data_IF_714113682563
#
_entry.id   IF_714113682563
#
_cell.length_a   1.000
_cell.length_b   1.000
_cell.length_c   1.000
_cell.angle_alpha   90.00
_cell.angle_beta   90.00
_cell.angle_gamma   90.00
#
_symmetry.space_group_name_H-M   'P 1'
#
loop_
_entity.id
_entity.type
_entity.pdbx_description
1 polymer ?
#
# COMPACT_ATOMS: atom_id res chain seq x y z
N UNK A 1 -37.08 29.30 11.37
CA UNK A 1 -36.24 27.66 11.22
C UNK A 1 -34.99 27.81 10.46
N UNK A 2 -34.19 28.63 10.19
CA UNK A 2 -33.49 28.98 9.65
C UNK A 2 -32.16 29.04 9.67
N UNK A 3 -31.47 29.06 11.13
CA UNK A 3 -30.07 29.72 11.50
C UNK A 3 -29.32 28.04 11.91
N UNK A 4 -29.90 27.34 11.93
CA UNK A 4 -29.24 25.81 11.88
C UNK A 4 -28.98 25.25 10.78
N UNK A 5 -29.28 25.53 9.28
CA UNK A 5 -29.15 25.28 8.43
C UNK A 5 -27.81 25.88 7.71
N UNK A 6 -27.68 27.10 7.84
CA UNK A 6 -26.74 28.14 8.02
C UNK A 6 -25.33 27.75 8.14
N UNK A 7 -25.60 27.30 10.11
CA UNK A 7 -24.63 26.59 10.36
C UNK A 7 -23.60 25.78 9.58
N UNK A 8 -24.60 24.49 9.26
CA UNK A 8 -24.32 23.04 8.72
C UNK A 8 -23.84 23.71 7.05
N UNK A 9 -24.18 24.02 6.43
CA UNK A 9 -24.16 24.83 5.23
C UNK A 9 -22.68 25.76 4.88
N UNK A 10 -21.52 26.29 6.09
CA UNK A 10 -20.97 26.92 6.16
C UNK A 10 -19.71 25.65 6.63
N UNK A 11 -20.19 24.67 7.39
CA UNK A 11 -19.12 23.37 7.50
C UNK A 11 -19.05 22.84 6.30
N UNK A 12 -19.65 22.92 5.35
CA UNK A 12 -19.76 22.08 3.96
C UNK A 12 -19.25 22.71 2.98
N UNK A 13 -19.30 23.94 2.95
CA UNK A 13 -18.74 25.26 1.92
C UNK A 13 -16.90 25.51 2.27
N UNK A 14 -16.59 25.00 3.23
CA UNK A 14 -15.13 25.00 3.26
C UNK A 14 -14.10 23.78 3.30
N UNK A 15 -15.00 22.70 2.35
CA UNK A 15 -14.46 21.32 2.07
C UNK A 15 -14.04 21.75 0.66
N UNK A 16 -14.58 22.47 -0.12
CA UNK A 16 -14.41 22.73 -1.55
C UNK A 16 -13.27 23.64 -2.33
N UNK A 17 -12.04 23.81 -1.82
CA UNK A 17 -10.59 24.29 -2.39
C UNK A 17 -9.76 23.84 -1.92
N UNK A 18 -9.39 22.48 -1.42
CA UNK A 18 -8.53 21.98 -1.47
C UNK A 18 -7.68 21.30 -2.76
N UNK A 19 -7.24 22.18 -3.54
CA UNK A 19 -6.15 22.08 -4.86
C UNK A 19 -5.51 20.68 -4.24
N UNK A 20 -5.96 19.59 -4.97
CA UNK A 20 -5.31 18.04 -5.18
C UNK A 20 -3.70 18.67 -5.87
N UNK A 21 -3.21 18.92 -5.37
CA UNK A 21 -1.71 18.96 -5.25
C UNK A 21 -1.37 17.26 -5.16
N UNK A 22 -1.30 16.37 -5.74
CA UNK A 22 -0.34 14.84 -5.06
C UNK A 22 0.45 15.34 -4.35
N UNK A 23 0.00 15.58 -3.05
CA UNK A 23 1.10 15.77 -2.31
C UNK A 23 1.62 14.02 -1.98
N UNK A 24 2.71 13.55 -2.86
CA UNK A 24 3.51 12.61 -2.39
C UNK A 24 4.07 11.98 -0.94
N UNK A 25 3.26 12.76 -0.13
CA UNK A 25 3.07 12.04 1.25
C UNK A 25 3.61 10.69 1.14
N UNK A 26 4.66 10.02 1.81
CA UNK A 26 5.24 9.62 2.72
C UNK A 26 3.52 9.71 4.41
N UNK A 27 2.23 9.91 3.33
CA UNK A 27 1.32 10.13 4.54
C UNK A 27 1.14 8.70 5.10
N UNK A 28 1.46 8.44 6.48
CA UNK A 28 1.80 7.13 7.31
C UNK A 28 3.18 6.92 7.67
N UNK A 29 3.20 7.37 9.15
CA UNK A 29 3.98 6.72 9.89
C UNK A 29 5.44 6.89 10.62
N UNK A 30 6.16 8.37 9.28
CA UNK A 30 7.59 8.30 9.48
C UNK A 30 7.61 9.98 10.37
N UNK A 31 6.76 10.22 11.07
CA UNK A 31 6.89 11.42 11.86
C UNK A 31 7.14 12.99 11.05
N UNK A 32 7.18 12.99 9.77
CA UNK A 32 7.55 14.06 8.96
C UNK A 32 6.82 14.95 8.99
N UNK A 33 6.66 16.40 9.49
CA UNK A 33 5.89 17.72 9.11
C UNK A 33 5.16 17.65 10.62
N UNK A 34 4.91 19.34 10.77
CA UNK A 34 4.27 19.96 12.54
C UNK A 34 2.84 18.99 12.63
N UNK A 35 2.17 18.54 11.67
CA UNK A 35 0.98 17.44 11.69
C UNK A 35 1.22 16.78 12.56
N UNK A 36 2.25 15.44 12.13
CA UNK A 36 2.25 14.79 12.97
C UNK A 36 3.03 14.53 14.68
N UNK A 37 3.90 16.21 14.35
CA UNK A 37 4.35 16.54 16.01
C UNK A 37 3.07 16.77 16.82
N UNK A 38 1.71 17.86 15.78
CA UNK A 38 0.91 18.49 17.21
C UNK A 38 -0.16 17.36 16.83
N UNK A 39 -0.36 16.30 16.49
CA UNK A 39 -0.93 14.58 16.69
C UNK A 39 -0.33 13.25 17.64
N UNK A 40 1.32 13.36 17.92
CA UNK A 40 1.84 12.79 18.43
C UNK A 40 1.20 11.71 19.11
N UNK A 41 1.50 10.45 18.60
CA UNK A 41 0.81 9.24 19.81
C UNK A 41 -0.37 9.03 19.60
N UNK A 42 -1.32 9.86 18.94
CA UNK A 42 -2.96 9.54 18.35
C UNK A 42 -2.64 8.70 17.14
N UNK A 43 -3.91 7.62 17.28
CA UNK A 43 -4.10 6.42 16.49
C UNK A 43 -5.82 6.90 15.80
N UNK A 44 -6.02 6.39 15.20
CA UNK A 44 -7.27 6.63 13.52
C UNK A 44 -7.49 7.88 13.16
N UNK A 45 -8.40 7.45 12.29
CA UNK A 45 -8.79 8.50 11.25
C UNK A 45 -8.83 10.04 11.36
N UNK A 46 -9.45 10.48 12.51
CA UNK A 46 -9.50 11.97 12.88
C UNK A 46 -8.28 12.69 12.95
N UNK A 47 -7.19 12.07 13.84
CA UNK A 47 -6.02 12.40 14.10
C UNK A 47 -4.90 12.55 12.73
N UNK A 48 -4.95 11.64 12.15
CA UNK A 48 -4.45 11.13 10.64
C UNK A 48 -5.04 12.04 9.47
N UNK A 49 -6.03 12.30 9.70
CA UNK A 49 -6.49 12.81 8.69
C UNK A 49 -6.12 14.49 9.04
N UNK A 50 -6.38 15.15 9.86
CA UNK A 50 -5.99 16.46 10.48
C UNK A 50 -4.58 16.81 10.84
N UNK A 51 -3.91 15.84 10.88
CA UNK A 51 -2.33 15.97 10.88
C UNK A 51 -1.79 15.80 9.31
N UNK A 52 -2.22 15.55 8.25
CA UNK A 52 -2.45 15.46 6.94
C UNK A 52 -2.50 16.70 6.27
N UNK A 53 -3.89 17.36 6.82
CA UNK A 53 -3.89 18.78 6.58
C UNK A 53 -3.36 19.76 7.21
N UNK A 54 -3.15 19.66 8.45
CA UNK A 54 -1.59 20.47 8.54
C UNK A 54 -0.53 20.32 8.16
N UNK A 55 -0.06 19.22 7.90
CA UNK A 55 1.13 19.47 6.51
C UNK A 55 0.57 19.82 5.56
N UNK A 56 -0.46 19.08 4.64
CA UNK A 56 -0.84 19.80 3.57
C UNK A 56 -0.95 21.52 3.29
N UNK A 57 -1.55 22.18 4.24
CA UNK A 57 -2.19 23.55 4.43
C UNK A 57 -0.84 24.06 4.36
N UNK A 58 -0.24 23.94 5.19
CA UNK A 58 0.97 24.66 5.70
C UNK A 58 2.64 24.19 5.01
N UNK A 59 2.31 23.22 4.22
CA UNK A 59 3.41 22.88 3.13
C UNK A 59 4.70 22.81 4.26
N UNK A 60 4.66 22.75 5.54
CA UNK A 60 5.97 22.44 6.12
C UNK A 60 6.76 21.14 5.99
N UNK A 61 5.83 19.89 5.88
CA UNK A 61 6.12 18.62 4.98
C UNK A 61 7.51 19.00 4.24
N UNK A 62 6.90 19.64 3.29
CA UNK A 62 7.97 20.06 1.55
C UNK A 62 8.80 20.80 2.23
N UNK A 63 8.93 21.75 2.82
CA UNK A 63 9.89 22.74 3.65
C UNK A 63 10.58 21.72 3.88
N UNK A 64 10.14 21.01 5.26
CA UNK A 64 11.48 19.99 6.13
C UNK A 64 12.27 18.66 5.56
N UNK A 65 11.51 18.19 3.89
CA UNK A 65 12.24 17.46 3.15
C UNK A 65 13.30 18.04 2.45
N UNK A 66 12.95 19.17 1.89
CA UNK A 66 13.92 20.63 1.18
C UNK A 66 15.35 20.85 2.21
N UNK A 67 15.01 21.53 3.63
CA UNK A 67 15.56 22.03 4.53
C UNK A 67 16.29 21.25 5.68
N UNK A 68 15.77 19.69 5.41
CA UNK A 68 15.92 18.33 6.46
C UNK A 68 15.68 19.15 7.64
N UNK A 69 14.72 20.18 8.11
CA UNK A 69 13.41 20.53 9.47
C UNK A 69 12.54 19.38 9.55
N UNK A 70 11.82 19.41 10.49
CA UNK A 70 10.34 19.62 10.86
C UNK A 70 10.00 17.85 11.03
N UNK A 71 11.48 17.21 11.20
CA UNK A 71 11.10 15.26 11.93
C UNK A 71 11.22 14.64 10.36
N UNK A 72 11.43 15.73 8.89
CA UNK A 72 11.94 15.12 7.80
C UNK A 72 12.85 14.55 7.20
N UNK A 73 13.26 13.26 6.62
CA UNK A 73 14.74 12.47 6.38
C UNK A 73 14.44 12.24 4.61
N UNK A 74 14.91 13.16 3.90
CA UNK A 74 15.24 13.14 2.74
C UNK A 74 15.85 11.42 1.86
N UNK A 75 16.62 11.12 2.89
CA UNK A 75 17.99 9.84 2.79
C UNK A 75 16.95 9.02 2.73
N UNK A 76 15.83 9.04 3.53
CA UNK A 76 14.96 7.72 4.07
C UNK A 76 14.49 7.27 2.88
N UNK A 77 14.50 5.61 2.59
CA UNK A 77 14.23 5.23 1.43
C UNK A 77 12.24 5.04 1.47
N UNK A 78 11.83 5.88 0.08
CA UNK A 78 10.60 6.00 0.27
C UNK A 78 10.12 4.26 0.45
N UNK A 79 9.05 3.84 0.78
CA UNK A 79 8.12 2.46 0.70
C UNK A 79 6.69 3.04 0.32
N UNK A 80 5.86 2.41 0.03
CA UNK A 80 4.45 2.17 0.02
C UNK A 80 3.43 0.98 0.91
N UNK A 81 3.15 1.58 1.55
CA UNK A 81 2.45 0.31 2.49
C UNK A 81 1.16 -0.43 1.58
N UNK A 82 0.70 -0.11 1.12
CA UNK A 82 -0.15 -0.63 0.09
C UNK A 82 -0.16 -1.28 -0.95
N UNK A 83 -0.60 -2.32 -1.48
CA UNK A 83 -0.17 -3.04 -2.84
C UNK A 83 -0.42 -2.52 -4.11
N UNK A 84 0.41 -2.52 -4.80
CA UNK A 84 0.56 -1.87 -6.18
C UNK A 84 -0.16 -2.83 -7.10
N UNK A 85 -1.26 -2.68 -7.04
CA UNK A 85 -2.40 -3.57 -8.04
C UNK A 85 -2.14 -3.25 -9.25
N UNK A 86 -1.70 -1.55 -9.77
CA UNK A 86 -0.99 -1.42 -10.91
C UNK A 86 -0.33 -1.98 -11.63
N UNK A 87 0.68 -2.65 -10.60
CA UNK A 87 1.95 -2.93 -10.95
C UNK A 87 1.82 -4.73 -11.10
N UNK A 88 1.14 -5.37 -10.27
CA UNK A 88 0.95 -6.79 -10.65
C UNK A 88 -0.08 -6.64 -11.56
N UNK A 89 -1.43 -6.16 -12.30
CA UNK A 89 -1.95 -5.96 -13.19
C UNK A 89 -0.98 -6.45 -14.53
N UNK A 90 -0.04 -5.09 -14.44
CA UNK A 90 1.16 -4.99 -15.45
C UNK A 90 1.74 -6.39 -15.66
N UNK A 91 2.20 -7.12 -14.52
CA UNK A 91 2.75 -8.62 -14.89
C UNK A 91 2.08 -9.80 -14.70
N UNK A 92 0.75 -9.76 -14.79
CA UNK A 92 0.36 -10.92 -14.71
C UNK A 92 0.45 -12.22 -15.44
N UNK A 93 0.85 -11.83 -16.62
CA UNK A 93 0.55 -12.33 -18.04
C UNK A 93 2.60 -12.94 -17.69
N UNK A 94 3.33 -12.37 -17.15
CA UNK A 94 4.99 -12.62 -16.77
C UNK A 94 4.72 -13.77 -15.47
N UNK A 95 3.84 -13.21 -14.57
CA UNK A 95 3.59 -14.14 -13.36
C UNK A 95 2.80 -15.28 -13.70
N UNK A 96 2.09 -15.52 -14.95
CA UNK A 96 1.31 -16.57 -15.35
C UNK A 96 2.19 -18.12 -15.41
N UNK A 97 3.09 -17.35 -16.89
CA UNK A 97 4.21 -17.79 -17.58
C UNK A 97 5.48 -18.95 -16.75
N UNK A 98 5.83 -17.67 -16.09
CA UNK A 98 6.84 -17.92 -14.66
C UNK A 98 6.26 -18.84 -13.80
N UNK A 99 5.19 -18.88 -13.08
CA UNK A 99 5.01 -19.72 -12.65
C UNK A 99 3.98 -20.80 -12.84
N UNK A 100 3.52 -21.34 -14.30
CA UNK A 100 3.58 -22.53 -14.99
C UNK A 100 5.03 -23.15 -15.49
N UNK A 101 5.92 -22.16 -15.75
CA UNK A 101 7.64 -23.02 -15.68
C UNK A 101 8.38 -23.02 -14.58
N UNK A 102 8.21 -23.04 -13.54
CA UNK A 102 8.33 -23.15 -12.37
C UNK A 102 9.46 -22.48 -12.00
N UNK A 103 9.40 -20.71 -12.30
CA UNK A 103 10.25 -20.20 -11.98
C UNK A 103 10.69 -19.06 -13.32
N UNK A 104 11.30 -17.80 -12.67
CA UNK A 104 11.54 -16.52 -13.66
C UNK A 104 11.28 -15.24 -13.02
N UNK A 105 11.35 -13.88 -13.68
CA UNK A 105 11.89 -12.71 -13.01
C UNK A 105 10.60 -12.11 -12.40
N UNK A 106 9.57 -12.11 -13.29
CA UNK A 106 8.38 -11.90 -12.84
C UNK A 106 7.62 -12.71 -11.31
N UNK A 107 7.86 -14.28 -11.60
CA UNK A 107 7.75 -14.68 -10.45
C UNK A 107 8.13 -14.59 -8.72
N UNK A 108 9.66 -14.19 -9.34
CA UNK A 108 10.30 -14.10 -8.26
C UNK A 108 10.17 -12.31 -7.68
N UNK A 109 9.91 -11.49 -8.55
CA UNK A 109 9.42 -10.21 -8.17
C UNK A 109 8.19 -10.41 -7.72
N UNK A 110 7.31 -11.17 -7.93
CA UNK A 110 5.79 -11.83 -7.01
C UNK A 110 6.33 -12.07 -5.41
N UNK A 111 7.19 -13.13 -5.58
CA UNK A 111 7.42 -12.79 -4.38
C UNK A 111 7.93 -12.24 -3.62
N UNK A 112 8.54 -11.20 -3.81
CA UNK A 112 9.32 -10.01 -3.58
C UNK A 112 7.81 -9.26 -2.50
N UNK A 113 6.97 -9.34 -3.60
CA UNK A 113 5.82 -8.08 -3.47
C UNK A 113 5.17 -8.79 -2.30
N UNK A 114 5.35 -10.37 -1.81
CA UNK A 114 4.71 -10.94 -1.10
C UNK A 114 5.26 -11.14 0.32
N UNK A 115 6.32 -10.55 -0.01
CA UNK A 115 7.18 -9.98 1.26
C UNK A 115 8.34 -12.00 1.14
N UNK A 116 8.22 -12.60 0.29
CA UNK A 116 9.04 -14.02 0.78
C UNK A 116 10.38 -13.55 0.08
N UNK A 117 11.24 -14.22 1.34
CA UNK A 117 12.90 -14.27 1.45
C UNK A 117 13.16 -15.50 0.26
N UNK A 118 14.33 -14.89 -0.49
CA UNK A 118 15.18 -15.58 -1.59
C UNK A 118 15.60 -17.05 -1.17
N UNK A 119 15.62 -17.31 0.30
CA UNK A 119 15.93 -18.95 0.73
C UNK A 119 14.47 -19.72 0.61
N UNK A 120 13.13 -18.90 0.55
CA UNK A 120 12.05 -19.46 0.40
C UNK A 120 11.26 -19.86 -1.47
N UNK A 121 12.19 -18.54 -2.08
CA UNK A 121 11.58 -18.50 -3.25
C UNK A 121 11.05 -19.71 -4.25
N UNK A 122 12.57 -20.81 -4.23
CA UNK A 122 12.83 -22.20 -4.94
C UNK A 122 10.99 -22.98 -4.29
N UNK A 123 10.69 -23.10 -2.97
CA UNK A 123 9.67 -23.55 -2.54
C UNK A 123 7.86 -22.86 -2.99
N UNK A 124 8.53 -21.84 -2.81
CA UNK A 124 7.02 -20.76 -3.31
C UNK A 124 7.02 -21.22 -5.22
N UNK A 125 8.11 -20.68 -5.69
CA UNK A 125 7.79 -21.15 -7.20
C UNK A 125 7.49 -23.07 -7.36
N UNK A 126 7.88 -23.76 -6.62
CA UNK A 126 7.26 -24.72 -6.91
C UNK A 126 5.72 -25.30 -6.24
N UNK A 127 5.44 -24.66 -5.10
CA UNK A 127 3.63 -24.47 -4.54
C UNK A 127 3.06 -24.00 -5.58
N UNK A 128 3.32 -22.59 -6.35
CA UNK A 128 2.66 -21.88 -7.07
C UNK A 128 2.38 -22.78 -8.24
N UNK A 129 3.64 -23.47 -9.18
CA UNK A 129 3.04 -24.49 -10.18
C UNK A 129 2.54 -25.44 -9.97
N UNK A 130 2.47 -26.21 -8.52
CA UNK A 130 1.51 -27.41 -8.17
C UNK A 130 0.32 -27.12 -8.39
N UNK A 131 -0.01 -25.66 -8.10
CA UNK A 131 -1.41 -24.94 -7.56
C UNK A 131 -2.08 -24.08 -8.68
N UNK A 132 -1.10 -23.93 -10.07
CA UNK A 132 -1.42 -23.32 -10.58
C UNK A 132 -2.75 -22.89 -11.17
N UNK A 133 -3.46 -23.70 -11.49
CA UNK A 133 -4.63 -24.06 -11.91
C UNK A 133 -5.45 -23.59 -10.88
N UNK A 134 -5.74 -23.96 -9.94
CA UNK A 134 -6.26 -23.33 -8.39
C UNK A 134 -5.93 -21.79 -8.56
N UNK A 135 -5.07 -21.17 -9.06
CA UNK A 135 -4.08 -19.84 -8.77
C UNK A 135 -4.83 -18.70 -10.01
N UNK A 136 -5.00 -19.73 -11.20
CA UNK A 136 -5.22 -19.37 -12.75
C UNK A 136 -6.27 -19.80 -13.35
N UNK A 137 -7.37 -19.99 -12.26
CA UNK A 137 -8.56 -20.83 -12.42
C UNK A 137 -9.27 -20.40 -13.66
N UNK A 138 -9.41 -19.42 -14.32
CA UNK A 138 -10.11 -19.43 -15.46
C UNK A 138 -9.01 -17.49 -15.95
N UNK A 139 -9.54 -18.01 -17.67
CA UNK A 139 -8.50 -17.02 -18.10
C UNK A 139 -8.76 -15.22 -18.31
N UNK A 140 -9.69 -14.90 -17.18
CA UNK A 140 -9.94 -13.25 -17.55
C UNK A 140 -9.99 -13.35 -15.53
N UNK A 141 -8.88 -14.09 -15.34
CA UNK A 141 -8.53 -13.73 -13.59
C UNK A 141 -7.97 -12.04 -13.54
N UNK A 142 -8.11 -11.77 -12.44
CA UNK A 142 -7.53 -10.36 -12.31
C UNK A 142 -6.54 -10.87 -11.06
N UNK A 143 -5.79 -9.62 -11.44
CA UNK A 143 -4.54 -9.65 -10.50
C UNK A 143 -4.78 -9.69 -8.69
N UNK A 144 -6.08 -9.12 -8.30
CA UNK A 144 -6.21 -9.50 -6.99
C UNK A 144 -6.79 -10.79 -6.81
N UNK A 145 -7.20 -11.48 -8.05
CA UNK A 145 -8.17 -12.54 -7.30
C UNK A 145 -6.75 -13.72 -7.65
N UNK A 146 -6.01 -13.57 -8.12
CA UNK A 146 -4.49 -14.44 -8.67
C UNK A 146 -3.81 -13.94 -7.03
N UNK A 147 -3.83 -12.87 -6.66
CA UNK A 147 -3.61 -12.54 -4.94
C UNK A 147 -4.02 -13.47 -3.86
N UNK A 148 -5.31 -13.07 -3.88
CA UNK A 148 -6.10 -14.10 -3.25
C UNK A 148 -6.41 -15.51 -3.45
N UNK A 149 -6.32 -16.35 -4.09
CA UNK A 149 -5.69 -17.37 -4.48
C UNK A 149 -4.01 -18.16 -3.75
N UNK A 150 -3.18 -16.71 -4.28
CA UNK A 150 -2.12 -17.17 -4.51
C UNK A 150 -1.71 -17.40 -2.28
N UNK A 151 -2.05 -16.25 -1.71
CA UNK A 151 -2.46 -16.31 -0.63
C UNK A 151 -3.19 -17.85 0.50
N UNK A 152 -4.36 -17.93 -0.17
CA UNK A 152 -5.46 -19.09 0.03
C UNK A 152 -4.08 -20.82 -0.27
N UNK A 153 -3.57 -20.72 -1.12
CA UNK A 153 -2.67 -22.04 -1.31
C UNK A 153 -1.62 -21.50 -0.37
N UNK A 154 -0.72 -20.45 -0.29
CA UNK A 154 0.54 -20.56 0.57
C UNK A 154 -0.36 -20.88 1.99
N UNK A 155 -1.48 -20.43 2.55
CA UNK A 155 -1.70 -20.66 4.10
C UNK A 155 -1.83 -21.69 4.44
N UNK A 156 -1.93 -22.88 3.55
CA UNK A 156 -2.14 -24.62 3.45
C UNK A 156 -0.32 -24.97 3.70
N UNK A 157 0.30 -24.23 2.88
CA UNK A 157 1.56 -24.92 3.00
C UNK A 157 2.32 -24.33 4.72
N UNK A 158 3.21 -25.26 5.16
CA UNK A 158 3.84 -25.53 6.53
C UNK A 158 4.56 -24.21 6.66
N UNK A 159 5.37 -24.29 5.24
CA UNK A 159 6.59 -23.10 5.84
C UNK A 159 6.09 -21.50 4.85
N UNK A 160 4.84 -21.15 4.05
CA UNK A 160 4.82 -20.35 3.16
C UNK A 160 3.38 -19.77 4.29
N UNK A 161 2.82 -20.36 5.07
CA UNK A 161 2.18 -19.61 5.99
C UNK A 161 1.91 -18.61 6.43
N UNK A 162 3.88 -18.40 6.82
CA UNK A 162 4.38 -17.26 8.09
C UNK A 162 4.44 -16.05 7.50
N UNK A 163 4.13 -16.56 5.60
CA UNK A 163 3.96 -14.63 4.70
C UNK A 163 2.52 -14.62 4.52
N UNK A 164 1.65 -15.15 4.54
CA UNK A 164 0.40 -14.87 4.59
C UNK A 164 -0.07 -13.47 5.31
N UNK A 165 -0.19 -12.43 4.29
CA UNK A 165 -0.03 -11.26 5.23
C UNK A 165 -1.93 -11.06 5.35
N UNK A 166 -2.12 -10.80 5.83
CA UNK A 166 -4.01 -10.67 6.25
C UNK A 166 -4.52 -9.79 5.92
N UNK A 167 -5.62 -9.52 5.25
CA UNK A 167 -6.45 -8.34 4.26
C UNK A 167 -6.41 -7.50 5.78
N UNK A 168 -6.08 -6.26 5.51
CA UNK A 168 -5.74 -4.79 5.57
C UNK A 168 -7.65 -4.30 5.30
#
# INVERSE_FOLDING_TARGET
MTNKLIGKAVLLGLLSTAAISAQAGQAGGGGCGWGNMLFDGQSGLAPHLLATTTNGTSGNATFGLTSGTNGCDSKVKLGYGGRSWLAMNNMLEGISEDMAKGGGESLNAYATLLGVPNDDRQHFASITQQHFDEIFANQNVTAQQVYSNTQAVMSRDSRLARYVQEPG
#
